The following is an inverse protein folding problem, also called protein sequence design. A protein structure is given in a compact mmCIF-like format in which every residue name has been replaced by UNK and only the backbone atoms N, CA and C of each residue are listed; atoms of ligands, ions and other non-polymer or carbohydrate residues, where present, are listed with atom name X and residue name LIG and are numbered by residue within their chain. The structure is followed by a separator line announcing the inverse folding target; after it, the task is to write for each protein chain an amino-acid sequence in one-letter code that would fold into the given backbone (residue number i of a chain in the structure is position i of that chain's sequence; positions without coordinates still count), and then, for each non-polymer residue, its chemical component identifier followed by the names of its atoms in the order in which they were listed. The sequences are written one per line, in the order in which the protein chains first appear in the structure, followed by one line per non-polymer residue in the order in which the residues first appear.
data_IF_248974117962
#
_entry.id   IF_248974117962
#
_cell.length_a   1.000
_cell.length_b   1.000
_cell.length_c   1.000
_cell.angle_alpha   90.00
_cell.angle_beta   90.00
_cell.angle_gamma   90.00
#
_symmetry.space_group_name_H-M   'P 1'
#
loop_
_entity.id
_entity.type
_entity.pdbx_description
1 polymer ?
#
# COMPACT_ATOMS: atom_id res chain seq x y z
N UNK A 1 16.56 31.41 -42.23
CA UNK A 1 15.46 30.90 -41.57
C UNK A 1 15.51 29.53 -41.76
N UNK A 2 15.90 29.06 -40.08
CA UNK A 2 15.87 27.46 -39.98
C UNK A 2 14.49 27.25 -38.72
N UNK A 3 13.12 26.37 -39.78
CA UNK A 3 12.34 25.98 -38.63
C UNK A 3 12.37 25.06 -37.73
N UNK A 4 12.98 24.75 -36.58
CA UNK A 4 12.81 23.90 -35.69
C UNK A 4 11.80 22.80 -35.74
N UNK A 5 12.10 22.09 -36.42
CA UNK A 5 10.31 21.02 -36.27
C UNK A 5 10.81 20.21 -34.80
N UNK A 6 9.86 20.46 -33.98
CA UNK A 6 9.33 19.97 -32.52
C UNK A 6 9.00 18.14 -33.37
N UNK A 7 9.69 17.34 -32.23
CA UNK A 7 9.75 16.11 -32.78
C UNK A 7 8.59 15.62 -32.06
N UNK A 8 7.19 15.02 -32.75
CA UNK A 8 6.23 14.90 -31.74
C UNK A 8 6.06 13.86 -31.18
N UNK A 9 5.82 13.55 -29.83
CA UNK A 9 6.00 11.99 -29.37
C UNK A 9 5.10 11.46 -29.43
N UNK A 10 5.17 9.67 -29.84
CA UNK A 10 3.51 9.10 -29.71
C UNK A 10 3.64 8.56 -28.03
N UNK A 11 2.59 8.40 -27.62
CA UNK A 11 2.36 8.05 -26.05
C UNK A 11 1.81 6.60 -26.31
N UNK A 12 2.54 5.71 -25.66
CA UNK A 12 2.06 4.28 -26.00
C UNK A 12 1.59 3.98 -24.48
N UNK A 13 0.23 3.40 -24.58
CA UNK A 13 -0.48 2.80 -23.16
C UNK A 13 -0.48 1.77 -23.31
N UNK A 14 0.19 0.68 -22.52
CA UNK A 14 -0.20 -0.90 -22.08
C UNK A 14 -0.93 -0.63 -20.76
N UNK A 15 -2.02 -2.08 -21.36
CA UNK A 15 -2.91 -2.38 -20.29
C UNK A 15 -2.97 -4.29 -20.36
N UNK A 16 -2.67 -4.46 -19.30
CA UNK A 16 -2.35 -5.96 -18.88
C UNK A 16 -3.33 -6.41 -17.97
N UNK A 17 -4.79 -7.43 -18.43
CA UNK A 17 -5.12 -8.03 -17.63
C UNK A 17 -5.14 -9.43 -17.54
N UNK A 18 -4.84 -10.07 -16.48
CA UNK A 18 -5.59 -11.27 -15.63
C UNK A 18 -7.32 -11.92 -15.56
N UNK A 19 -7.40 -12.72 -16.47
CA UNK A 19 -9.04 -13.04 -16.73
C UNK A 19 -8.91 -14.76 -15.74
N UNK A 20 -7.71 -15.13 -15.86
CA UNK A 20 -8.15 -16.52 -15.14
C UNK A 20 -6.66 -16.82 -14.98
N UNK A 21 -6.36 -17.60 -13.83
CA UNK A 21 -4.94 -18.42 -13.85
C UNK A 21 -5.19 -19.68 -13.58
N UNK A 22 -4.41 -20.32 -13.62
CA UNK A 22 -4.03 -21.78 -14.56
C UNK A 22 -2.73 -22.32 -13.94
N UNK A 23 -2.97 -23.83 -13.83
CA UNK A 23 -1.24 -24.46 -12.99
C UNK A 23 -0.98 -25.02 -13.97
N UNK A 24 0.15 -25.29 -14.34
CA UNK A 24 0.98 -25.96 -15.02
C UNK A 24 2.77 -26.24 -14.70
N UNK A 25 2.75 -27.57 -14.69
CA UNK A 25 4.31 -28.06 -14.04
C UNK A 25 4.24 -27.45 -12.38
N UNK A 26 3.21 -27.33 -11.25
CA UNK A 26 3.08 -26.87 -10.66
C UNK A 26 3.61 -25.33 -9.82
N UNK A 27 3.89 -24.34 -11.28
CA UNK A 27 3.58 -22.66 -11.79
C UNK A 27 2.39 -22.86 -11.74
N UNK A 28 2.18 -21.21 -11.26
CA UNK A 28 0.82 -20.70 -11.27
C UNK A 28 1.16 -19.57 -12.52
N UNK A 29 0.36 -19.23 -13.43
CA UNK A 29 -0.24 -18.44 -15.11
C UNK A 29 -1.16 -17.70 -14.75
N UNK A 30 -1.17 -16.24 -14.79
CA UNK A 30 -2.02 -15.80 -15.21
C UNK A 30 -2.39 -15.76 -16.94
N UNK A 31 -3.58 -15.71 -16.69
CA UNK A 31 -4.00 -15.46 -18.77
C UNK A 31 -4.65 -13.90 -19.09
N UNK A 32 -4.55 -13.24 -20.08
CA UNK A 32 -5.69 -12.69 -20.42
C UNK A 32 -4.72 -11.77 -21.48
N UNK A 33 -5.56 -10.60 -21.74
CA UNK A 33 -5.08 -9.44 -23.12
C UNK A 33 -4.47 -8.85 -22.70
N UNK A 34 -3.21 -8.63 -23.37
CA UNK A 34 -2.53 -7.45 -23.40
C UNK A 34 -2.97 -6.16 -24.45
N UNK A 35 -3.48 -5.13 -24.00
CA UNK A 35 -4.14 -4.21 -25.37
C UNK A 35 -3.07 -3.10 -25.31
N UNK A 36 -2.17 -2.69 -26.35
CA UNK A 36 -1.05 -1.79 -26.53
C UNK A 36 -2.51 -0.67 -27.20
N UNK A 37 -2.04 0.56 -26.69
CA UNK A 37 -2.67 1.50 -27.49
C UNK A 37 -1.63 2.64 -27.77
N UNK A 38 -1.10 3.01 -29.31
CA UNK A 38 -0.57 3.39 -29.61
C UNK A 38 -1.38 5.14 -30.04
N UNK A 39 -0.95 6.27 -29.28
CA UNK A 39 -1.52 7.69 -29.73
C UNK A 39 -0.63 8.77 -30.39
N UNK A 40 -0.87 8.74 -31.46
CA UNK A 40 0.05 9.09 -32.20
C UNK A 40 -0.21 11.08 -32.16
N UNK A 41 0.91 11.90 -32.04
CA UNK A 41 0.48 13.39 -32.43
C UNK A 41 -0.73 14.21 -32.75
N UNK A 42 -0.89 13.65 -33.72
CA UNK A 42 -2.24 13.67 -34.52
C UNK A 42 -4.10 13.56 -33.71
N UNK A 43 -3.49 12.71 -32.80
CA UNK A 43 -4.49 12.01 -31.93
C UNK A 43 -4.70 10.80 -32.65
N UNK A 44 -4.45 10.98 -33.38
CA UNK A 44 -4.98 9.06 -34.11
C UNK A 44 -4.48 8.43 -32.75
N UNK A 45 -5.49 7.10 -32.80
CA UNK A 45 -5.25 6.40 -31.77
C UNK A 45 -4.86 4.46 -32.82
N UNK A 46 -3.96 3.59 -32.51
CA UNK A 46 -3.58 2.77 -32.77
C UNK A 46 -3.93 1.65 -31.58
N UNK A 47 -4.74 0.50 -31.65
CA UNK A 47 -4.75 -0.35 -30.89
C UNK A 47 -4.82 -1.83 -31.05
N UNK A 48 -3.53 -2.55 -30.33
CA UNK A 48 -3.51 -3.88 -30.49
C UNK A 48 -3.79 -4.57 -29.98
N UNK A 49 -4.26 -6.23 -29.52
CA UNK A 49 -4.49 -6.71 -28.10
C UNK A 49 -4.03 -8.50 -28.45
N UNK A 50 -3.41 -8.66 -27.69
CA UNK A 50 -2.76 -9.98 -27.77
C UNK A 50 -3.41 -11.08 -26.60
N UNK A 51 -3.18 -12.18 -26.34
CA UNK A 51 -3.63 -12.96 -25.30
C UNK A 51 -1.75 -13.52 -25.11
N UNK A 52 -1.69 -13.52 -24.02
CA UNK A 52 -0.66 -13.64 -22.93
C UNK A 52 -0.43 -14.53 -21.57
N UNK A 53 0.22 -15.59 -21.51
CA UNK A 53 0.60 -16.13 -20.10
C UNK A 53 1.50 -15.34 -19.22
N UNK A 54 1.61 -15.15 -18.05
CA UNK A 54 2.30 -14.70 -17.35
C UNK A 54 2.89 -15.14 -15.99
N UNK A 55 3.98 -16.23 -15.89
CA UNK A 55 4.32 -17.09 -14.82
C UNK A 55 3.98 -15.88 -13.41
N UNK A 56 2.95 -16.43 -12.62
CA UNK A 56 3.17 -15.83 -11.09
C UNK A 56 4.01 -16.05 -10.24
N UNK A 57 4.70 -15.11 -10.04
CA UNK A 57 6.42 -15.03 -8.84
C UNK A 57 5.83 -15.29 -7.32
N UNK A 58 6.15 -16.22 -6.77
CA UNK A 58 6.12 -16.00 -5.38
C UNK A 58 7.03 -14.81 -5.12
N UNK A 59 6.89 -13.79 -4.44
CA UNK A 59 7.89 -13.39 -3.52
C UNK A 59 8.58 -14.48 -2.71
N UNK A 60 9.96 -14.16 -1.71
CA UNK A 60 10.62 -14.67 -1.27
C UNK A 60 9.79 -14.29 0.34
N UNK A 61 9.03 -12.71 0.15
CA UNK A 61 8.22 -12.95 1.47
C UNK A 61 6.85 -13.52 1.78
N UNK A 62 6.02 -13.41 3.12
CA UNK A 62 5.24 -13.99 3.10
C UNK A 62 5.00 -12.81 3.96
N UNK A 63 2.94 -12.67 3.66
CA UNK A 63 2.50 -12.11 4.97
C UNK A 63 1.93 -12.99 6.04
N UNK A 64 2.52 -12.22 7.39
CA UNK A 64 2.10 -12.71 8.75
C UNK A 64 1.00 -12.38 9.19
N UNK A 65 1.05 -10.63 9.68
CA UNK A 65 -0.12 -10.39 10.25
C UNK A 65 -0.38 -9.05 9.12
N UNK A 66 -1.50 -8.62 8.80
CA UNK A 66 -1.75 -7.21 8.36
C UNK A 66 -3.24 -6.97 9.32
N UNK A 67 -3.06 -5.88 10.25
CA UNK A 67 -3.65 -5.68 11.16
C UNK A 67 -4.10 -3.76 10.64
N UNK A 68 -5.31 -3.57 10.62
CA UNK A 68 -5.69 -2.11 10.13
C UNK A 68 -6.58 -1.53 11.56
N UNK A 69 -6.46 -0.56 12.50
CA UNK A 69 -7.58 -0.11 13.10
C UNK A 69 -7.79 0.96 12.50
N UNK A 70 -9.09 1.27 12.68
CA UNK A 70 -9.23 2.51 12.19
C UNK A 70 -9.36 3.24 13.28
N UNK A 71 -9.28 4.78 13.36
CA UNK A 71 -9.07 6.00 14.51
C UNK A 71 -9.46 5.58 15.52
N UNK A 72 -9.46 5.30 16.80
CA UNK A 72 -10.37 5.07 18.05
C UNK A 72 -10.51 6.11 18.67
N UNK A 73 -11.99 6.27 19.69
CA UNK A 73 -11.79 7.00 20.81
C UNK A 73 -12.31 6.27 21.62
N UNK A 74 -11.92 6.99 22.58
CA UNK A 74 -12.10 6.21 23.60
C UNK A 74 -12.59 7.14 25.14
N UNK A 75 -13.48 6.96 26.22
CA UNK A 75 -13.95 8.74 27.19
C UNK A 75 -13.70 6.88 28.54
N UNK A 76 -13.06 7.54 29.22
CA UNK A 76 -12.56 7.09 30.15
C UNK A 76 -12.98 7.82 31.47
N UNK A 77 -13.58 8.17 31.87
CA UNK A 77 -14.24 8.74 33.02
C UNK A 77 -13.92 10.25 33.17
N UNK A 78 -13.82 10.72 32.00
CA UNK A 78 -13.19 12.02 31.63
C UNK A 78 -12.04 11.90 30.76
N UNK A 79 -11.16 11.07 30.65
CA UNK A 79 -9.95 10.67 30.12
C UNK A 79 -10.56 10.48 28.54
N UNK A 80 -10.47 11.21 28.01
CA UNK A 80 -10.20 10.98 26.26
C UNK A 80 -9.07 10.22 25.64
N UNK A 81 -9.15 9.48 25.21
CA UNK A 81 -7.94 8.78 24.27
C UNK A 81 -8.57 8.79 22.78
N UNK A 82 -7.33 9.45 21.95
CA UNK A 82 -8.05 9.83 20.32
C UNK A 82 -7.06 8.73 19.84
N UNK A 83 -6.90 8.09 18.95
CA UNK A 83 -5.66 7.83 17.93
C UNK A 83 -6.17 7.81 16.83
N UNK A 84 -5.24 7.94 15.79
CA UNK A 84 -4.89 8.32 14.49
C UNK A 84 -5.26 6.65 13.58
N UNK A 85 -5.14 6.32 12.46
CA UNK A 85 -5.06 4.76 11.54
C UNK A 85 -3.61 4.18 12.39
N UNK A 86 -4.25 3.09 12.96
CA UNK A 86 -2.94 2.15 13.47
C UNK A 86 -2.92 0.91 12.33
N UNK A 87 -1.69 1.16 11.19
CA UNK A 87 -1.59 0.47 10.24
C UNK A 87 -0.09 -0.58 11.03
N UNK A 88 -0.13 -1.68 11.30
CA UNK A 88 0.68 -2.89 11.97
C UNK A 88 0.95 -4.04 10.72
N UNK A 89 1.76 -3.92 9.99
CA UNK A 89 1.76 -4.96 9.08
C UNK A 89 3.17 -5.99 9.43
N UNK A 90 3.26 -6.93 9.17
CA UNK A 90 4.38 -7.86 9.38
C UNK A 90 4.25 -9.07 8.35
N UNK A 91 6.02 -9.01 7.99
CA UNK A 91 5.87 -9.76 6.55
C UNK A 91 7.13 -10.96 7.41
N UNK A 92 7.26 -11.67 6.31
CA UNK A 92 8.44 -12.68 6.83
C UNK A 92 9.22 -12.77 5.50
N UNK A 93 10.99 -12.49 5.08
CA UNK A 93 11.83 -13.07 4.43
C UNK A 93 12.18 -14.78 4.86
N UNK A 94 11.52 -15.74 3.83
CA UNK A 94 12.06 -16.98 3.78
C UNK A 94 13.35 -17.02 3.65
N UNK A 95 14.47 -16.64 3.53
CA UNK A 95 15.70 -16.41 3.42
C UNK A 95 16.54 -16.11 4.63
N UNK A 96 16.10 -15.27 5.47
CA UNK A 96 16.58 -15.09 7.25
C UNK A 96 16.28 -16.19 8.05
N UNK A 97 16.77 -16.02 9.09
CA UNK A 97 16.30 -16.98 10.25
C UNK A 97 15.07 -16.71 10.59
N UNK A 98 14.47 -15.47 11.15
CA UNK A 98 13.30 -14.99 12.01
C UNK A 98 11.91 -15.30 10.92
N UNK A 99 12.56 -14.94 9.69
CA UNK A 99 11.40 -14.49 8.72
C UNK A 99 11.14 -15.52 8.18
N UNK A 100 11.75 -16.88 7.85
CA UNK A 100 11.80 -18.32 7.81
C UNK A 100 10.60 -18.98 8.26
N UNK A 101 11.11 -18.94 10.09
CA UNK A 101 10.49 -19.33 11.40
C UNK A 101 9.04 -19.19 11.04
N UNK A 102 8.58 -17.61 11.03
CA UNK A 102 7.47 -17.16 11.12
C UNK A 102 6.64 -17.74 9.69
N UNK A 103 7.46 -17.43 8.59
CA UNK A 103 6.77 -17.69 7.44
C UNK A 103 6.21 -18.97 7.21
N UNK A 104 7.08 -20.18 8.04
CA UNK A 104 6.57 -21.76 8.05
C UNK A 104 5.66 -21.79 9.44
N UNK A 105 5.30 -20.94 9.91
CA UNK A 105 4.20 -21.03 11.40
C UNK A 105 3.01 -20.85 10.79
N UNK A 106 3.04 -19.29 9.83
CA UNK A 106 1.97 -18.76 9.22
C UNK A 106 1.50 -19.59 8.21
N UNK A 107 2.26 -21.08 7.81
CA UNK A 107 1.68 -21.46 6.24
C UNK A 107 0.89 -22.36 7.09
N UNK A 108 0.89 -23.36 8.29
CA UNK A 108 0.52 -24.03 8.74
C UNK A 108 0.17 -25.58 8.16
N UNK A 109 0.68 -25.46 7.07
CA UNK A 109 0.26 -26.67 6.52
C UNK A 109 1.34 -27.30 5.26
N UNK A 110 2.11 -28.44 5.57
CA UNK A 110 3.27 -28.72 4.33
C UNK A 110 2.30 -29.36 3.61
N UNK A 111 2.14 -28.18 2.48
CA UNK A 111 1.67 -28.63 0.98
C UNK A 111 2.14 -28.76 -0.13
N UNK A 112 2.54 -30.30 -0.45
CA UNK A 112 3.09 -30.36 -2.28
C UNK A 112 2.75 -29.41 -3.02
N UNK A 113 3.94 -28.59 -3.46
CA UNK A 113 4.61 -27.30 -4.48
C UNK A 113 2.68 -27.61 -5.39
N UNK A 114 2.08 -28.67 -5.95
CA UNK A 114 1.25 -28.84 -6.88
C UNK A 114 -0.14 -28.49 -5.93
N UNK A 115 -0.66 -29.35 -5.11
CA UNK A 115 -1.40 -28.74 -4.12
C UNK A 115 -1.71 -27.35 -3.84
N UNK A 116 -0.25 -26.61 -3.59
CA UNK A 116 -0.36 -25.46 -3.00
C UNK A 116 -0.63 -24.24 -4.26
N UNK A 117 0.16 -24.42 -5.02
CA UNK A 117 -0.57 -24.00 -6.82
C UNK A 117 -1.94 -24.18 -6.94
N UNK A 118 -2.79 -25.23 -6.97
CA UNK A 118 -3.49 -25.31 -7.11
C UNK A 118 -4.82 -24.72 -6.72
N UNK A 119 -4.20 -24.81 -4.75
CA UNK A 119 -5.27 -23.48 -3.85
C UNK A 119 -4.81 -21.92 -4.33
N UNK A 120 -4.06 -21.93 -4.65
CA UNK A 120 -3.57 -20.46 -5.11
C UNK A 120 -4.50 -19.98 -6.48
N UNK A 121 -3.95 -20.82 -7.24
CA UNK A 121 -5.11 -20.48 -8.58
C UNK A 121 -6.68 -20.66 -7.99
N UNK A 122 -7.12 -21.42 -7.66
CA UNK A 122 -8.41 -21.47 -6.78
C UNK A 122 -8.82 -20.14 -6.55
N UNK A 123 -8.08 -19.68 -5.12
CA UNK A 123 -8.25 -18.39 -4.51
C UNK A 123 -8.17 -17.13 -5.10
N UNK A 124 -7.06 -16.97 -6.17
CA UNK A 124 -6.81 -15.56 -7.08
C UNK A 124 -8.44 -15.33 -8.16
N UNK A 125 -8.91 -17.20 -8.51
CA UNK A 125 -10.22 -17.42 -9.24
C UNK A 125 -10.94 -16.90 -8.51
N UNK A 126 -11.26 -16.71 -7.49
CA UNK A 126 -12.65 -16.56 -6.37
C UNK A 126 -12.60 -15.42 -6.69
N UNK A 127 -11.15 -14.67 -6.14
CA UNK A 127 -11.00 -13.25 -6.10
C UNK A 127 -11.45 -12.09 -7.25
N UNK A 128 -11.36 -13.22 -8.26
CA UNK A 128 -11.25 -12.07 -9.77
C UNK A 128 -12.85 -12.02 -9.57
N UNK A 129 -13.97 -13.00 -9.37
CA UNK A 129 -15.45 -12.74 -9.29
C UNK A 129 -15.60 -12.18 -10.47
N UNK A 130 -15.26 -12.39 -12.03
CA UNK A 130 -15.26 -11.88 -13.49
C UNK A 130 -15.15 -11.03 -13.70
N UNK A 131 -14.38 -10.28 -13.04
CA UNK A 131 -13.90 -9.07 -12.52
C UNK A 131 -12.24 -9.00 -13.01
N UNK A 132 -11.67 -8.95 -14.84
CA UNK A 132 -10.24 -8.63 -15.16
C UNK A 132 -9.50 -7.96 -13.95
N UNK A 133 -8.23 -8.66 -13.00
CA UNK A 133 -7.20 -8.05 -12.34
C UNK A 133 -6.26 -6.97 -13.48
N UNK A 134 -6.38 -5.43 -13.21
CA UNK A 134 -5.05 -5.22 -13.99
C UNK A 134 -4.02 -5.58 -13.36
N UNK A 135 -3.04 -5.85 -14.09
CA UNK A 135 -1.97 -6.40 -13.41
C UNK A 135 -0.59 -5.41 -14.18
N UNK A 136 -0.96 -5.21 -15.07
CA UNK A 136 0.06 -4.18 -15.29
C UNK A 136 -0.46 -2.65 -15.90
N UNK A 137 -0.46 -1.66 -15.59
CA UNK A 137 -0.36 -0.68 -16.48
C UNK A 137 0.80 0.43 -16.50
N UNK A 138 0.91 0.69 -17.89
CA UNK A 138 2.15 1.71 -18.25
C UNK A 138 1.59 2.93 -19.34
N UNK A 139 1.93 4.01 -19.07
CA UNK A 139 1.97 4.72 -20.14
C UNK A 139 3.62 5.47 -20.47
N UNK A 140 3.75 5.58 -21.58
CA UNK A 140 5.39 6.45 -21.91
C UNK A 140 5.39 7.29 -23.11
N UNK A 141 6.12 7.98 -22.87
CA UNK A 141 6.00 8.99 -24.50
C UNK A 141 7.05 8.44 -25.44
N UNK A 142 6.97 7.72 -26.41
CA UNK A 142 8.00 7.27 -27.30
C UNK A 142 8.23 8.50 -27.96
N UNK A 143 9.21 8.97 -27.79
CA UNK A 143 9.75 9.68 -29.37
C UNK A 143 10.81 9.17 -30.31
N UNK A 144 10.57 9.54 -31.58
CA UNK A 144 11.64 9.29 -32.55
C UNK A 144 12.85 9.60 -32.11
N UNK A 145 14.12 8.63 -31.82
CA UNK A 145 15.27 8.76 -31.52
C UNK A 145 15.72 10.28 -31.97
N UNK A 146 15.92 11.43 -31.31
CA UNK A 146 16.84 12.15 -32.08
C UNK A 146 17.32 13.21 -30.26
N UNK A 147 18.16 13.16 -30.22
CA UNK A 147 18.99 13.45 -28.79
C UNK A 147 18.75 15.29 -28.07
N UNK A 148 17.74 14.88 -27.59
CA UNK A 148 18.47 16.01 -26.23
C UNK A 148 17.84 16.38 -25.21
N UNK A 149 17.83 16.14 -23.70
CA UNK A 149 17.77 17.24 -22.74
C UNK A 149 16.62 17.67 -22.31
N UNK A 150 16.15 17.41 -21.08
CA UNK A 150 14.75 18.20 -20.33
C UNK A 150 15.44 17.99 -19.27
N UNK A 151 14.43 19.92 -18.61
CA UNK A 151 14.85 20.31 -17.32
C UNK A 151 13.38 20.19 -16.59
N UNK A 152 13.51 19.90 -15.38
CA UNK A 152 12.10 19.03 -14.70
C UNK A 152 12.02 20.89 -13.95
N UNK A 153 10.91 20.16 -13.78
CA UNK A 153 10.58 21.44 -12.56
C UNK A 153 8.82 20.67 -11.64
N UNK A 154 9.12 20.89 -10.65
CA UNK A 154 8.75 20.12 -9.49
C UNK A 154 7.29 21.78 -8.80
N UNK A 155 6.59 21.24 -8.57
CA UNK A 155 5.19 21.95 -8.08
C UNK A 155 5.54 21.41 -6.32
N UNK A 156 5.46 22.39 -5.15
CA UNK A 156 5.99 22.25 -4.49
C UNK A 156 4.54 21.97 -3.55
N UNK A 157 4.33 20.50 -2.48
CA UNK A 157 3.09 20.11 -1.97
C UNK A 157 2.90 20.80 -0.39
N UNK A 158 1.85 21.25 0.08
CA UNK A 158 1.68 20.99 1.65
C UNK A 158 0.60 20.41 1.99
N UNK A 159 1.00 19.93 2.55
CA UNK A 159 -0.29 19.17 3.29
C UNK A 159 -0.78 19.37 4.62
N UNK A 160 -1.88 19.44 4.43
CA UNK A 160 -2.79 19.79 5.89
C UNK A 160 -2.99 18.45 6.49
N UNK A 161 -2.64 18.56 7.94
CA UNK A 161 -2.98 17.20 8.88
C UNK A 161 -4.63 17.53 9.41
N UNK A 162 -5.75 16.94 9.35
CA UNK A 162 -6.72 16.46 9.77
C UNK A 162 -6.79 16.01 10.87
N UNK A 163 -7.25 16.52 12.06
CA UNK A 163 -7.46 15.96 13.42
C UNK A 163 -8.72 16.94 13.76
N UNK A 164 -9.61 16.84 14.16
CA UNK A 164 -10.67 17.70 15.08
C UNK A 164 -10.37 18.70 15.88
N UNK A 165 -10.09 19.68 15.79
CA UNK A 165 -9.97 20.48 17.02
C UNK A 165 -10.66 20.44 18.51
N UNK A 166 -9.47 20.45 19.67
CA UNK A 166 -10.12 19.93 20.86
C UNK A 166 -10.60 21.06 21.37
N UNK A 167 -11.67 20.19 22.08
CA UNK A 167 -12.73 20.94 22.92
C UNK A 167 -11.79 22.13 23.71
N UNK A 168 -12.31 23.38 24.11
CA UNK A 168 -12.12 24.29 24.92
C UNK A 168 -12.38 23.98 26.09
N UNK A 169 -11.37 23.70 27.16
CA UNK A 169 -11.54 23.50 28.04
C UNK A 169 -10.83 22.12 28.64
N UNK A 170 -10.43 21.41 27.96
CA UNK A 170 -9.78 20.37 28.32
C UNK A 170 -8.41 20.02 28.31
N UNK A 171 -8.20 19.71 29.25
CA UNK A 171 -6.07 19.61 29.57
C UNK A 171 -5.49 18.46 28.55
N UNK A 172 -4.19 18.75 28.06
CA UNK A 172 -3.63 18.13 27.04
C UNK A 172 -2.93 17.00 28.16
N UNK A 173 -3.15 15.66 28.04
CA UNK A 173 -2.40 14.79 29.00
C UNK A 173 -1.46 14.17 28.56
N UNK A 174 -1.31 14.26 27.08
CA UNK A 174 -0.19 13.15 26.64
C UNK A 174 -0.39 12.90 25.02
N UNK A 175 0.76 13.57 24.28
CA UNK A 175 0.93 13.56 23.13
C UNK A 175 2.07 13.19 22.57
N UNK A 176 1.38 12.00 21.88
CA UNK A 176 2.33 10.77 21.55
C UNK A 176 2.32 10.19 19.67
N UNK A 177 3.32 10.82 19.36
CA UNK A 177 3.75 10.68 18.15
C UNK A 177 4.41 9.53 17.94
N UNK A 178 4.15 7.84 17.02
CA UNK A 178 4.60 6.79 17.28
C UNK A 178 5.29 6.97 15.11
N UNK A 179 6.53 7.80 15.29
CA UNK A 179 6.67 7.63 13.86
C UNK A 179 6.45 6.53 13.00
N UNK A 180 7.10 6.16 11.31
CA UNK A 180 6.70 5.11 10.60
C UNK A 180 8.02 4.36 11.25
N UNK A 181 7.58 3.28 11.68
CA UNK A 181 8.84 2.12 11.92
C UNK A 181 9.08 0.60 10.97
N UNK A 182 10.10 1.24 11.09
CA UNK A 182 10.71 -0.10 10.02
C UNK A 182 11.45 -1.02 10.37
N UNK A 183 11.49 -1.77 11.29
CA UNK A 183 12.45 -3.33 11.70
C UNK A 183 12.57 -4.46 10.75
N UNK A 184 13.97 -4.75 10.57
CA UNK A 184 14.12 -5.88 9.58
C UNK A 184 14.89 -6.88 11.00
N UNK A 185 13.95 -7.87 11.82
CA UNK A 185 14.21 -8.61 12.76
C UNK A 185 14.88 -10.13 11.83
N UNK A 186 16.05 -10.08 11.31
CA UNK A 186 16.46 -11.41 10.70
C UNK A 186 15.62 -11.83 9.85
N UNK A 187 14.88 -10.60 8.90
CA UNK A 187 13.69 -11.31 8.01
C UNK A 187 12.18 -11.34 8.45
N UNK A 188 12.09 -11.19 9.70
CA UNK A 188 11.12 -10.69 10.40
C UNK A 188 10.83 -9.33 10.35
N UNK A 189 10.22 -8.87 9.10
CA UNK A 189 9.88 -6.93 8.77
C UNK A 189 8.79 -6.74 9.04
N UNK A 190 8.61 -5.85 10.22
CA UNK A 190 7.50 -4.86 11.16
C UNK A 190 7.46 -3.76 10.36
N UNK A 191 6.10 -3.33 10.10
CA UNK A 191 6.67 -1.83 9.65
C UNK A 191 4.98 -1.31 10.45
N UNK A 192 5.04 -0.35 11.19
CA UNK A 192 3.78 0.34 11.68
C UNK A 192 3.76 1.75 11.26
N UNK A 193 2.66 2.36 11.19
CA UNK A 193 2.50 3.48 10.17
C UNK A 193 0.82 4.10 10.74
N UNK A 194 0.82 5.20 10.03
CA UNK A 194 -0.45 5.98 10.51
C UNK A 194 -1.34 5.91 9.69
N UNK A 195 -2.53 6.84 8.70
CA UNK A 195 -2.96 7.12 7.36
C UNK A 195 -2.10 6.64 6.60
N UNK A 196 -1.16 6.82 6.13
CA UNK A 196 0.33 6.74 4.93
C UNK A 196 1.24 6.09 5.50
N UNK A 197 1.91 5.61 5.12
CA UNK A 197 3.23 4.71 5.24
C UNK A 197 4.50 5.58 5.86
N UNK A 198 4.00 7.48 5.36
CA UNK A 198 5.62 7.72 5.83
C UNK A 198 4.48 8.93 6.91
N UNK A 199 3.72 8.44 7.31
CA UNK A 199 2.57 9.28 8.83
C UNK A 199 2.78 8.62 9.82
N UNK A 200 3.06 8.93 10.86
CA UNK A 200 3.01 8.47 12.36
C UNK A 200 1.96 7.38 12.73
N UNK A 201 1.80 6.75 13.78
CA UNK A 201 0.32 6.87 14.59
C UNK A 201 0.83 7.83 15.88
N UNK A 202 -0.46 8.77 15.92
CA UNK A 202 -0.83 9.55 16.93
C UNK A 202 -1.67 9.16 17.81
N UNK A 203 -1.52 9.36 19.02
CA UNK A 203 -2.03 9.54 20.30
C UNK A 203 -2.13 10.59 20.74
N UNK A 204 -3.49 11.03 20.80
CA UNK A 204 -3.98 11.66 21.92
C UNK A 204 -4.67 11.81 22.78
N UNK A 205 -3.80 12.11 24.12
CA UNK A 205 -5.01 11.73 25.29
C UNK A 205 -5.07 13.01 26.46
N UNK A 206 -6.45 13.31 26.17
CA UNK A 206 -6.93 14.35 26.96
C UNK A 206 -7.68 14.13 28.24
N UNK A 207 -7.92 15.14 29.35
CA UNK A 207 -8.75 14.98 30.15
C UNK A 207 -9.74 16.17 30.19
N UNK A 208 -11.22 15.72 30.47
CA UNK A 208 -12.06 16.70 30.63
C UNK A 208 -12.24 16.90 31.94
N UNK A 209 -12.13 18.17 32.52
CA UNK A 209 -12.27 18.80 33.90
C UNK A 209 -13.76 18.57 34.48
N UNK A 210 -14.74 18.66 33.61
CA UNK A 210 -16.02 18.23 33.64
C UNK A 210 -16.28 16.44 33.73
N UNK A 211 -15.44 15.72 33.23
CA UNK A 211 -16.15 14.96 32.50
C UNK A 211 -16.00 13.32 33.34
N UNK A 212 -15.62 13.75 34.67
CA UNK A 212 -15.53 12.80 35.74
C UNK A 212 -14.10 12.28 36.00
N UNK A 213 -14.20 11.16 36.94
CA UNK A 213 -13.24 11.31 38.33
C UNK A 213 -12.22 11.23 37.85
N UNK A 214 -11.57 10.48 36.52
CA UNK A 214 -10.32 10.47 36.24
C UNK A 214 -9.85 12.17 35.34
N UNK A 215 -10.68 12.44 34.61
CA UNK A 215 -10.66 14.19 33.95
C UNK A 215 -10.10 14.68 34.79
N UNK A 216 -11.33 15.14 36.29
CA UNK A 216 -11.12 16.31 37.23
C UNK A 216 -9.39 16.46 37.53
N UNK A 217 -9.30 14.84 38.44
CA UNK A 217 -8.12 13.97 38.86
C UNK A 217 -6.38 14.35 38.01
N UNK A 218 -6.56 14.19 36.49
CA UNK A 218 -5.84 14.49 35.77
C UNK A 218 -5.17 16.03 35.82
N UNK A 219 -6.48 16.48 35.33
CA UNK A 219 -6.08 17.92 34.93
C UNK A 219 -6.07 18.50 36.72
N UNK A 220 -6.06 18.62 37.81
CA UNK A 220 -5.78 19.26 39.04
C UNK A 220 -4.03 18.80 39.17
N UNK A 221 -3.59 17.40 38.39
CA UNK A 221 -2.29 17.07 38.95
C UNK A 221 -1.38 17.73 38.04
N UNK A 222 -2.41 18.19 36.01
CA UNK A 222 -0.84 18.78 35.02
C UNK A 222 -1.10 20.24 35.62
N UNK A 223 -1.80 20.97 36.30
CA UNK A 223 -2.21 22.41 36.40
C UNK A 223 -1.19 22.64 37.83
N UNK A 224 -0.47 22.03 38.47
CA UNK A 224 0.60 21.89 39.25
C UNK A 224 2.08 22.24 38.80
#
# INVERSE_FOLDING_TARGET
MSTATTADATTLKLDVRAQRFVVRHGDVYAKGPVTATAIQPDGTKQVTTQRVRLKVGTTHRCRILNLHLAPLYLNLLGLQVRTSDINLKITGDRHRLLGSLFCSLSRGINLSRLRLARRTAHSLNQRLQNRPLKVVRFRAPIYPQQQSTSTGSSSTGMMRSSIPPVPPGSCEVLDLLLGPLHLDLLGLIVDLYGPTRSDPVEVLITADPNGGLLGSLLCQTIAQ
#
